data_IF_315598467450
#
_entry.id   IF_315598467450
#
_cell.length_a   1.000
_cell.length_b   1.000
_cell.length_c   1.000
_cell.angle_alpha   90.00
_cell.angle_beta   90.00
_cell.angle_gamma   90.00
#
_symmetry.space_group_name_H-M   'P 1'
#
loop_
_entity.id
_entity.type
_entity.pdbx_description
1 polymer ?
#
# COMPACT_ATOMS: atom_id res chain seq x y z
N UNK A 1 39.16 6.45 15.27
CA UNK A 1 38.13 5.17 14.40
C UNK A 1 36.95 5.48 14.64
N UNK A 2 36.58 6.53 14.09
CA UNK A 2 34.99 6.73 14.17
C UNK A 2 33.74 5.44 13.63
N UNK A 3 33.07 4.84 14.98
CA UNK A 3 31.77 4.17 14.85
C UNK A 3 30.94 4.47 14.29
N UNK A 4 30.70 4.53 12.88
CA UNK A 4 29.58 4.92 12.31
C UNK A 4 28.31 4.43 12.28
N UNK A 5 27.24 4.44 13.59
CA UNK A 5 26.75 3.37 13.61
C UNK A 5 25.34 3.25 12.67
N UNK A 6 25.21 3.72 11.51
CA UNK A 6 24.57 4.08 10.76
C UNK A 6 25.32 3.55 9.50
N UNK A 7 25.15 2.12 8.58
CA UNK A 7 25.21 1.63 7.46
C UNK A 7 24.17 2.56 6.57
N UNK A 8 24.69 3.19 5.30
CA UNK A 8 23.92 3.35 4.50
C UNK A 8 23.47 2.66 3.58
N UNK A 9 22.29 2.54 3.18
CA UNK A 9 20.97 1.75 2.43
C UNK A 9 21.97 1.24 1.66
N UNK A 10 21.76 -0.24 1.18
CA UNK A 10 22.52 -0.45 0.26
C UNK A 10 21.77 -0.24 -1.10
N UNK A 11 22.75 1.05 -1.82
CA UNK A 11 22.24 1.03 -3.04
C UNK A 11 21.09 0.31 -4.33
N UNK A 12 20.75 -0.90 -4.15
CA UNK A 12 20.34 -2.05 -4.20
C UNK A 12 19.29 -1.95 -4.23
N UNK A 13 18.86 -1.25 -2.90
CA UNK A 13 17.31 -1.30 -2.55
C UNK A 13 16.12 -0.66 -3.49
N UNK A 14 16.69 0.37 -4.34
CA UNK A 14 15.88 0.92 -5.32
C UNK A 14 15.81 0.09 -6.53
N UNK A 15 16.81 -0.52 -6.57
CA UNK A 15 16.62 -1.71 -8.10
C UNK A 15 16.19 -2.69 -7.76
N UNK A 16 15.73 -3.71 -6.23
CA UNK A 16 14.92 -4.78 -6.69
C UNK A 16 13.67 -4.30 -6.73
N UNK A 17 13.30 -3.21 -6.17
CA UNK A 17 11.67 -2.96 -5.98
C UNK A 17 11.11 -2.41 -7.96
N UNK A 18 11.89 -1.80 -8.18
CA UNK A 18 11.53 -1.58 -9.87
C UNK A 18 11.53 -2.81 -10.90
N UNK A 19 11.92 -4.35 -10.31
CA UNK A 19 11.88 -5.55 -11.01
C UNK A 19 10.89 -6.23 -11.31
N UNK A 20 10.17 -6.05 -10.05
CA UNK A 20 8.38 -6.92 -10.31
C UNK A 20 7.70 -5.95 -10.65
N UNK A 21 7.14 -5.16 -11.56
CA UNK A 21 6.16 -4.33 -11.74
C UNK A 21 4.52 -4.69 -11.56
N UNK A 22 4.47 -6.22 -11.57
CA UNK A 22 3.47 -6.85 -11.01
C UNK A 22 3.41 -6.50 -9.82
N UNK A 23 4.39 -6.97 -8.78
CA UNK A 23 4.40 -6.52 -7.36
C UNK A 23 3.82 -4.83 -6.82
N UNK A 24 4.49 -4.43 -7.58
CA UNK A 24 4.18 -2.70 -8.13
C UNK A 24 3.13 -2.52 -7.81
N UNK A 25 2.74 -2.60 -9.09
CA UNK A 25 0.82 -2.76 -9.48
C UNK A 25 0.15 -2.87 -8.31
N UNK A 26 0.11 -4.43 -7.55
CA UNK A 26 -0.87 -4.67 -6.78
C UNK A 26 -0.75 -3.73 -5.36
N UNK A 27 0.38 -3.48 -5.10
CA UNK A 27 0.84 -2.68 -4.06
C UNK A 27 -0.11 -1.15 -4.11
N UNK A 28 -0.26 -0.41 -4.92
CA UNK A 28 -0.30 0.45 -5.37
C UNK A 28 -2.12 0.04 -5.55
N UNK A 29 -2.53 -0.57 -6.08
CA UNK A 29 -4.21 -0.77 -5.77
C UNK A 29 -4.64 -1.04 -4.28
N UNK A 30 -3.19 -1.51 -3.80
CA UNK A 30 -3.43 -1.40 -1.99
C UNK A 30 -3.96 -0.61 -1.69
N UNK A 31 -3.18 0.48 -1.61
CA UNK A 31 -3.00 1.77 -1.05
C UNK A 31 -3.98 2.50 -1.70
N UNK A 32 -4.49 2.87 -3.05
CA UNK A 32 -5.45 3.12 -3.72
C UNK A 32 -6.67 2.73 -2.82
N UNK A 33 -6.92 1.57 -2.84
CA UNK A 33 -8.43 0.91 -2.17
C UNK A 33 -8.42 1.18 -0.53
N UNK A 34 -7.06 1.42 0.07
CA UNK A 34 -7.81 1.73 1.62
C UNK A 34 -7.70 2.95 1.42
N UNK A 35 -7.52 3.82 0.01
CA UNK A 35 -7.53 5.41 0.64
C UNK A 35 -9.12 5.44 0.21
N UNK A 36 -9.60 5.13 -0.81
CA UNK A 36 -11.43 4.88 -1.00
C UNK A 36 -12.10 4.57 -0.16
N UNK A 37 -11.79 3.47 0.88
CA UNK A 37 -12.44 3.25 1.53
C UNK A 37 -12.18 3.59 2.89
N UNK A 38 -10.87 4.48 3.09
CA UNK A 38 -10.57 5.27 4.59
C UNK A 38 -11.86 6.45 4.31
N UNK A 39 -11.57 7.38 2.79
CA UNK A 39 -13.02 8.06 2.52
C UNK A 39 -14.21 8.09 2.66
N UNK A 40 -14.80 6.62 2.48
CA UNK A 40 -16.16 6.08 2.13
C UNK A 40 -16.65 5.97 3.73
N UNK A 41 -15.40 5.54 4.80
CA UNK A 41 -16.00 5.35 6.19
C UNK A 41 -15.27 6.34 6.73
N UNK A 42 -15.10 7.56 6.78
CA UNK A 42 -14.81 8.64 6.85
C UNK A 42 -16.08 9.38 7.90
N UNK A 43 -17.34 9.30 7.92
CA UNK A 43 -18.21 9.87 8.99
C UNK A 43 -18.82 8.63 9.38
N UNK A 44 -18.28 7.66 9.23
CA UNK A 44 -18.91 6.32 10.80
C UNK A 44 -17.29 6.65 11.55
N UNK A 45 -16.02 7.30 10.96
CA UNK A 45 -14.85 7.50 12.15
C UNK A 45 -15.43 9.02 12.76
N UNK A 46 -15.89 9.91 12.44
CA UNK A 46 -16.48 11.33 13.30
C UNK A 46 -17.39 10.46 14.56
N UNK A 47 -16.46 11.06 15.12
CA UNK A 47 -16.70 11.14 17.18
C UNK A 47 -16.11 9.77 17.41
N UNK A 48 -15.68 8.64 16.80
CA UNK A 48 -14.54 7.75 17.34
C UNK A 48 -13.50 8.07 18.07
N UNK A 49 -12.72 7.47 19.36
CA UNK A 49 -12.09 7.71 20.19
C UNK A 49 -10.73 7.31 19.27
N UNK A 50 -9.42 7.94 19.58
CA UNK A 50 -8.16 7.53 18.69
C UNK A 50 -7.67 6.17 18.53
N UNK A 51 -8.17 5.56 19.84
CA UNK A 51 -7.75 3.68 19.39
C UNK A 51 -8.64 3.01 18.38
N UNK A 52 -9.75 3.40 18.75
CA UNK A 52 -10.56 2.97 17.65
C UNK A 52 -10.42 3.07 16.58
N UNK A 53 -10.39 4.60 15.99
CA UNK A 53 -9.49 4.88 14.42
C UNK A 53 -8.30 3.79 13.88
N UNK A 54 -7.22 4.01 15.29
CA UNK A 54 -5.98 2.70 14.76
C UNK A 54 -6.60 1.36 14.49
N UNK A 55 -7.49 1.04 15.29
CA UNK A 55 -7.87 -0.32 14.64
C UNK A 55 -8.73 -0.94 13.38
N UNK A 56 -9.68 0.71 13.11
CA UNK A 56 -10.06 0.94 11.78
C UNK A 56 -9.04 1.18 10.93
N UNK A 57 -8.02 1.61 11.08
CA UNK A 57 -7.10 1.68 9.93
C UNK A 57 -6.36 0.41 9.65
N UNK A 58 -6.05 -0.34 10.79
CA UNK A 58 -5.35 -1.70 10.65
C UNK A 58 -6.45 -2.75 10.08
N UNK A 59 -7.45 -2.36 10.39
CA UNK A 59 -8.70 -3.35 9.99
C UNK A 59 -8.31 -3.15 7.86
N UNK A 60 -8.72 -1.56 7.63
CA UNK A 60 -9.15 -1.02 6.44
C UNK A 60 -7.36 -1.54 5.47
N UNK A 61 -6.49 -1.33 6.20
CA UNK A 61 -5.42 -1.97 5.31
C UNK A 61 -4.98 -3.72 5.26
N UNK A 62 -5.63 -4.41 5.71
CA UNK A 62 -5.49 -5.86 5.87
C UNK A 62 -6.80 -6.21 4.48
N UNK A 63 -8.12 -5.82 5.17
CA UNK A 63 -8.75 -5.70 3.67
C UNK A 63 -8.21 -5.00 2.02
N UNK A 64 -7.60 -4.02 2.02
CA UNK A 64 -7.74 -3.67 1.11
C UNK A 64 -6.26 -4.42 0.19
N UNK A 65 -5.43 -5.05 1.40
CA UNK A 65 -4.17 -5.79 0.84
C UNK A 65 -4.69 -7.34 0.76
N UNK A 66 -5.52 -7.69 1.05
CA UNK A 66 -6.13 -9.12 0.84
C UNK A 66 -7.64 -8.90 -0.82
N UNK A 67 -7.83 -7.82 -0.74
CA UNK A 67 -8.98 -7.34 -2.25
C UNK A 67 -8.10 -7.01 -3.26
N UNK A 68 -6.83 -6.09 -2.94
CA UNK A 68 -5.68 -6.53 -3.97
C UNK A 68 -4.79 -7.44 -4.72
N UNK A 69 -4.94 -8.90 -3.57
CA UNK A 69 -3.97 -9.68 -3.91
C UNK A 69 -5.29 -11.35 -4.23
N UNK A 70 -5.92 -10.80 -4.39
CA UNK A 70 -7.27 -11.52 -4.96
C UNK A 70 -7.61 -11.19 -6.27
N UNK A 71 -6.84 -10.17 -6.38
CA UNK A 71 -7.17 -9.63 -8.00
C UNK A 71 -8.69 -8.48 -7.76
N UNK A 72 -8.94 -7.77 -6.90
CA UNK A 72 -10.00 -7.18 -6.52
C UNK A 72 -10.78 -6.03 -7.61
N UNK A 73 -10.42 -5.33 -7.68
CA UNK A 73 -11.19 -4.07 -8.96
C UNK A 73 -10.47 -4.06 -10.40
N UNK A 74 -9.28 -4.76 -10.65
CA UNK A 74 -8.54 -4.97 -11.60
C UNK A 74 -7.73 -4.23 -12.26
N UNK A 75 -7.51 -2.64 -11.00
CA UNK A 75 -6.57 -1.76 -11.40
C UNK A 75 -5.34 -1.98 -11.90
N UNK A 76 -4.76 -2.87 -10.88
CA UNK A 76 -3.29 -3.75 -11.34
C UNK A 76 -3.15 -3.96 -12.26
N UNK A 77 -4.08 -4.90 -12.99
CA UNK A 77 -4.04 -5.54 -14.47
C UNK A 77 -4.10 -4.18 -15.74
N UNK A 78 -5.42 -3.33 -15.09
CA UNK A 78 -5.57 -2.20 -16.02
C UNK A 78 -4.12 -1.43 -16.23
N UNK A 79 -3.36 -1.10 -15.19
CA UNK A 79 -2.14 -0.13 -14.99
C UNK A 79 -0.90 -0.95 -15.34
N UNK A 80 -1.20 -2.34 -15.12
CA UNK A 80 0.28 -3.27 -16.07
C UNK A 80 -0.37 -3.03 -17.72
N UNK A 81 -1.54 -3.82 -18.20
CA UNK A 81 -1.69 -3.50 -19.33
C UNK A 81 -1.56 -1.70 -20.39
N UNK A 82 -1.49 -0.52 -19.63
CA UNK A 82 -1.56 0.17 -19.79
C UNK A 82 0.35 1.03 -19.78
N UNK A 83 0.75 -0.05 -19.12
CA UNK A 83 2.79 -0.18 -18.95
C UNK A 83 2.75 -0.31 -20.25
N UNK A 84 3.02 0.07 -21.13
CA UNK A 84 3.64 -0.18 -22.36
C UNK A 84 5.07 -0.11 -21.66
N UNK A 85 5.91 -0.86 -22.76
CA UNK A 85 7.25 -1.03 -22.85
C UNK A 85 7.48 0.06 -23.95
#
# INVERSE_FOLDING_TARGET
MDSKIYLPPAMGYMQEYTKDKKKLAQEFEAILLKEVLKESFKGFMNGKGFQQRLYYDAFLENLSRHLALNGGVGIAQFILKNLKD
#
